data_IF_646204431766
#
_entry.id   IF_646204431766
#
_cell.length_a   1.000
_cell.length_b   1.000
_cell.length_c   1.000
_cell.angle_alpha   90.00
_cell.angle_beta   90.00
_cell.angle_gamma   90.00
#
_symmetry.space_group_name_H-M   'P 1'
#
loop_
_entity.id
_entity.type
_entity.pdbx_description
1 polymer ?
#
# COMPACT_ATOMS: atom_id res chain seq x y z
N UNK A 1 -37.27 -0.75 5.27
CA UNK A 1 -36.04 -1.20 5.33
C UNK A 1 -34.73 -0.94 5.53
N UNK A 2 -34.52 -1.88 7.05
CA UNK A 2 -33.49 -1.31 7.69
C UNK A 2 -32.70 -2.50 8.06
N UNK A 3 -32.51 -4.06 7.48
CA UNK A 3 -32.08 -5.22 7.36
C UNK A 3 -30.59 -5.11 6.43
N UNK A 4 -30.65 -4.73 5.39
CA UNK A 4 -29.63 -4.74 4.58
C UNK A 4 -28.66 -4.65 4.74
N UNK A 5 -28.39 -3.15 5.30
CA UNK A 5 -27.01 -2.36 5.71
C UNK A 5 -26.52 -3.44 7.19
N UNK A 6 -26.81 -4.21 8.02
CA UNK A 6 -26.58 -4.53 8.81
C UNK A 6 -25.60 -6.13 8.73
N UNK A 7 -26.52 -6.73 7.95
CA UNK A 7 -25.51 -7.94 7.31
C UNK A 7 -24.84 -7.74 6.58
N UNK A 8 -24.48 -6.67 5.55
CA UNK A 8 -23.71 -6.48 5.38
C UNK A 8 -21.81 -6.11 6.20
N UNK A 9 -22.30 -5.09 6.59
CA UNK A 9 -21.40 -5.10 8.04
C UNK A 9 -20.77 -6.26 8.51
N UNK A 10 -21.79 -6.88 8.67
CA UNK A 10 -21.47 -8.23 10.06
C UNK A 10 -20.87 -8.53 8.96
N UNK A 11 -21.19 -9.14 7.56
CA UNK A 11 -20.27 -9.77 6.73
C UNK A 11 -19.01 -9.25 6.56
N UNK A 12 -18.46 -8.29 6.39
CA UNK A 12 -17.41 -7.70 5.95
C UNK A 12 -16.50 -7.61 7.49
N UNK A 13 -17.50 -7.41 8.78
CA UNK A 13 -16.19 -7.36 10.03
C UNK A 13 -15.80 -9.27 10.26
N UNK A 14 -16.57 -10.43 9.76
CA UNK A 14 -15.98 -11.73 9.81
C UNK A 14 -15.21 -11.66 8.76
N UNK A 15 -15.18 -11.17 7.61
CA UNK A 15 -14.24 -11.28 6.37
C UNK A 15 -12.80 -10.75 6.86
N UNK A 16 -12.75 -9.42 7.92
CA UNK A 16 -11.73 -9.16 8.08
C UNK A 16 -11.59 -9.65 9.34
N UNK A 17 -11.82 -10.12 9.85
CA UNK A 17 -11.63 -11.03 11.44
C UNK A 17 -10.88 -12.45 10.61
N UNK A 18 -11.37 -12.97 10.23
CA UNK A 18 -10.87 -14.58 9.75
C UNK A 18 -9.60 -13.65 8.95
N UNK A 19 -9.63 -12.86 8.18
CA UNK A 19 -8.34 -12.44 7.66
C UNK A 19 -7.10 -12.03 8.30
N UNK A 20 -7.44 -11.32 9.57
CA UNK A 20 -6.34 -10.32 10.64
C UNK A 20 -5.88 -12.15 11.69
N UNK A 21 -6.84 -13.03 11.71
CA UNK A 21 -6.67 -14.34 11.97
C UNK A 21 -5.87 -14.79 11.29
N UNK A 22 -6.02 -15.39 9.85
CA UNK A 22 -5.00 -15.92 9.07
C UNK A 22 -3.28 -15.14 9.24
N UNK A 23 -3.45 -13.55 9.02
CA UNK A 23 -2.21 -12.86 8.89
C UNK A 23 -1.78 -13.18 10.38
N UNK A 24 -1.92 -13.31 11.51
CA UNK A 24 -1.71 -13.02 12.84
C UNK A 24 -1.23 -11.79 12.93
N UNK A 25 -1.87 -10.68 12.29
CA UNK A 25 -1.43 -9.06 12.79
C UNK A 25 -3.17 -8.59 12.44
N UNK A 26 -3.05 -7.22 13.00
CA UNK A 26 -4.44 -6.69 12.38
C UNK A 26 -3.93 -5.65 10.98
N UNK A 27 -5.08 -5.75 10.50
CA UNK A 27 -4.93 -4.58 9.16
C UNK A 27 -5.45 -3.55 9.73
N UNK A 28 -4.94 -2.38 8.95
CA UNK A 28 -4.57 -1.44 9.44
C UNK A 28 -5.36 -0.60 8.85
N UNK A 29 -5.73 -0.54 7.44
CA UNK A 29 -6.17 0.23 6.35
C UNK A 29 -6.41 -0.69 4.73
N UNK A 30 -7.45 -0.59 4.24
CA UNK A 30 -7.47 -1.53 2.75
C UNK A 30 -7.80 -0.21 2.10
N UNK A 31 -8.25 -0.57 0.41
CA UNK A 31 -8.98 -0.09 -0.18
C UNK A 31 -9.55 -0.73 -1.21
N UNK A 32 -10.15 -0.54 -2.37
CA UNK A 32 -10.40 -1.27 -3.79
C UNK A 32 -9.50 -0.75 -4.47
N UNK A 33 -8.16 -1.22 -5.78
CA UNK A 33 -7.21 -0.98 -5.96
C UNK A 33 -6.91 -2.24 -7.34
N UNK A 34 -6.11 -1.59 -8.48
CA UNK A 34 -5.50 -2.35 -9.49
C UNK A 34 -4.28 -2.66 -9.21
N UNK A 35 -3.44 -3.44 -9.51
CA UNK A 35 -2.13 -3.95 -9.71
C UNK A 35 -1.98 -3.69 -10.92
N UNK A 36 -0.81 -3.16 -11.47
CA UNK A 36 -0.39 -2.65 -12.99
C UNK A 36 0.47 -3.18 -13.89
N UNK A 37 1.74 -3.58 -12.52
CA UNK A 37 2.55 -4.11 -12.76
C UNK A 37 4.09 -4.04 -11.92
N UNK A 38 4.70 -5.14 -11.95
CA UNK A 38 6.24 -5.10 -11.50
C UNK A 38 6.08 -6.20 -10.71
N UNK A 39 5.73 -7.37 -10.33
CA UNK A 39 5.66 -8.61 -9.67
C UNK A 39 5.61 -9.79 -11.00
N UNK A 40 5.76 -10.89 -10.13
CA UNK A 40 6.09 -12.22 -11.17
C UNK A 40 4.40 -11.96 -11.66
N UNK A 41 3.20 -11.58 -11.61
CA UNK A 41 1.94 -11.72 -12.09
C UNK A 41 1.90 -10.61 -13.03
N UNK A 42 1.30 -10.71 -14.30
CA UNK A 42 0.91 -10.01 -15.37
C UNK A 42 -0.33 -9.17 -14.72
N UNK A 43 0.22 -8.11 -14.80
CA UNK A 43 -1.52 -7.23 -14.66
C UNK A 43 -2.34 -6.57 -15.60
N UNK A 44 -3.12 -5.75 -15.80
CA UNK A 44 -3.84 -5.71 -15.05
C UNK A 44 -4.47 -6.13 -14.01
N UNK A 45 -4.43 -6.51 -12.83
CA UNK A 45 -5.79 -7.11 -12.15
C UNK A 45 -6.18 -6.25 -10.92
N UNK A 46 -7.90 -6.34 -10.77
CA UNK A 46 -8.48 -5.51 -9.94
C UNK A 46 -8.44 -6.70 -8.66
N UNK A 47 -8.08 -6.09 -7.14
CA UNK A 47 -7.80 -6.72 -5.65
C UNK A 47 -7.98 -5.81 -4.86
N UNK A 48 -7.94 -6.57 -3.87
CA UNK A 48 -7.60 -5.64 -2.40
C UNK A 48 -6.42 -5.58 -2.01
N UNK A 49 -6.17 -3.82 -1.91
CA UNK A 49 -5.22 -3.61 -1.61
C UNK A 49 -5.18 -3.56 0.29
N UNK A 50 -4.45 -3.87 0.54
CA UNK A 50 -4.54 -3.93 2.77
C UNK A 50 -3.02 -3.76 3.06
N UNK A 51 -2.85 -3.14 4.09
CA UNK A 51 -1.91 -3.03 5.14
C UNK A 51 -2.14 -3.34 6.46
N UNK A 52 -0.61 -4.09 6.65
CA UNK A 52 -0.54 -4.35 8.05
C UNK A 52 0.87 -3.49 8.84
N UNK A 53 1.04 -3.66 10.11
CA UNK A 53 2.33 -2.80 10.06
C UNK A 53 3.84 -3.55 9.36
N UNK A 54 4.11 -4.09 9.38
CA UNK A 54 5.09 -5.10 8.60
C UNK A 54 4.93 -5.29 6.71
N UNK A 55 3.47 -5.44 6.10
CA UNK A 55 3.11 -5.86 5.18
C UNK A 55 2.40 -5.27 4.30
N UNK A 56 2.35 -4.99 3.08
CA UNK A 56 1.53 -4.42 2.16
C UNK A 56 1.39 -5.92 1.11
N UNK A 57 0.14 -6.19 0.83
CA UNK A 57 -0.41 -6.83 0.28
C UNK A 57 -1.50 -6.15 -1.04
N UNK A 58 -1.61 -7.02 -1.80
CA UNK A 58 -2.27 -6.85 -2.88
C UNK A 58 -3.05 -8.64 -2.94
N UNK A 59 -4.58 -8.54 -3.11
CA UNK A 59 -5.11 -9.82 -3.41
C UNK A 59 -6.18 -10.00 -4.29
N UNK A 60 -5.74 -10.63 -5.39
CA UNK A 60 -6.90 -10.56 -6.59
C UNK A 60 -7.88 -11.89 -6.33
N UNK A 61 -8.98 -11.82 -6.15
CA UNK A 61 -9.65 -12.69 -6.16
C UNK A 61 -10.46 -13.59 -7.45
N UNK A 62 -10.35 -14.39 -8.12
CA UNK A 62 -11.11 -14.71 -9.04
C UNK A 62 -12.23 -14.82 -8.72
N UNK A 63 -12.84 -14.32 -10.25
CA UNK A 63 -14.45 -13.27 -10.68
C UNK A 63 -15.57 -13.86 -9.81
N UNK A 64 -15.21 -14.94 -9.00
CA UNK A 64 -17.04 -15.20 -8.82
C UNK A 64 -17.72 -14.96 -7.68
N UNK A 65 -16.32 -14.24 -6.29
CA UNK A 65 -16.40 -13.99 -4.87
C UNK A 65 -16.90 -12.76 -4.22
N UNK A 66 -15.60 -11.47 -5.10
CA UNK A 66 -15.49 -10.43 -4.41
C UNK A 66 -16.57 -9.32 -4.46
N UNK A 67 -17.37 -9.39 -5.65
CA UNK A 67 -18.16 -8.29 -5.86
C UNK A 67 -19.39 -8.10 -5.03
N UNK A 68 -19.25 -9.69 -4.30
CA UNK A 68 -20.31 -10.14 -3.36
C UNK A 68 -20.28 -9.70 -2.21
N UNK A 69 -18.86 -9.66 -1.77
CA UNK A 69 -18.01 -9.58 -0.92
C UNK A 69 -18.33 -7.57 -0.18
N UNK A 70 -18.15 -7.10 -1.00
CA UNK A 70 -18.22 -5.62 -1.00
C UNK A 70 -19.28 -4.27 -1.29
N UNK A 71 -20.58 -4.94 -2.03
CA UNK A 71 -21.67 -4.58 -1.97
C UNK A 71 -21.92 -3.85 -3.11
N UNK A 72 -22.57 -4.06 -4.33
CA UNK A 72 -23.20 -3.30 -5.00
C UNK A 72 -23.08 -2.43 -6.55
N UNK A 73 -22.43 -2.80 -7.60
CA UNK A 73 -22.67 -1.59 -8.92
C UNK A 73 -21.38 -2.20 -9.35
N UNK A 74 -22.22 -2.93 -10.20
CA UNK A 74 -21.40 -3.50 -11.58
C UNK A 74 -21.40 -2.19 -12.61
N UNK A 75 -19.91 -1.94 -13.39
CA UNK A 75 -19.51 -1.83 -14.85
C UNK A 75 -18.28 -1.52 -14.78
N UNK A 76 -17.27 -2.98 -15.17
CA UNK A 76 -15.99 -2.20 -15.44
C UNK A 76 -15.45 -3.09 -16.68
N UNK A 77 -15.53 -2.97 -17.91
CA UNK A 77 -15.24 -3.81 -19.11
C UNK A 77 -13.98 -4.07 -18.65
N UNK A 78 -13.16 -4.98 -19.32
CA UNK A 78 -12.10 -5.79 -20.07
C UNK A 78 -10.78 -6.19 -19.68
N UNK A 79 -10.27 -7.18 -19.10
CA UNK A 79 -9.16 -7.61 -18.87
C UNK A 79 -9.52 -9.56 -18.55
N UNK A 80 -9.35 -10.13 -19.49
CA UNK A 80 -9.10 -11.67 -19.30
C UNK A 80 -8.81 -12.47 -17.86
N UNK A 81 -10.19 -12.59 -16.82
CA UNK A 81 -9.58 -12.87 -14.88
C UNK A 81 -8.40 -14.11 -15.19
N UNK A 82 -7.65 -13.84 -14.94
CA UNK A 82 -6.67 -15.32 -14.34
C UNK A 82 -7.50 -15.60 -13.84
N UNK A 83 -7.95 -16.95 -14.19
CA UNK A 83 -8.80 -17.73 -13.11
C UNK A 83 -8.25 -18.60 -11.79
N UNK A 84 -6.85 -17.94 -11.54
CA UNK A 84 -6.54 -18.35 -10.10
C UNK A 84 -6.39 -17.11 -9.46
N UNK A 85 -6.58 -17.30 -7.60
CA UNK A 85 -6.44 -16.16 -7.40
C UNK A 85 -4.85 -16.35 -6.97
N UNK A 86 -4.52 -14.92 -6.79
CA UNK A 86 -2.98 -14.48 -6.81
C UNK A 86 -2.81 -13.36 -5.47
N UNK A 87 -2.92 -13.47 -4.81
CA UNK A 87 -1.82 -12.83 -3.29
C UNK A 87 -0.37 -12.07 -3.71
N UNK A 88 -0.14 -10.85 -3.49
CA UNK A 88 1.44 -10.62 -4.03
C UNK A 88 1.24 -9.97 -2.63
N UNK A 89 2.52 -10.34 -1.81
CA UNK A 89 3.04 -9.37 -0.52
C UNK A 89 4.35 -8.66 -0.75
N UNK A 90 4.26 -7.86 -0.36
CA UNK A 90 5.41 -6.16 -0.32
C UNK A 90 6.10 -6.10 1.64
N UNK A 91 6.90 -6.42 1.69
CA UNK A 91 7.83 -6.54 3.09
C UNK A 91 8.12 -4.82 2.98
N UNK A 92 7.16 -4.70 4.19
CA UNK A 92 7.77 -3.12 4.79
C UNK A 92 8.92 -3.07 5.14
N UNK A 93 9.75 -3.06 4.53
CA UNK A 93 11.23 -2.56 4.94
C UNK A 93 11.52 -0.64 5.17
N UNK A 94 11.96 -0.43 6.03
CA UNK A 94 12.19 1.13 5.93
C UNK A 94 12.72 2.00 4.84
N UNK A 95 13.43 1.03 3.97
CA UNK A 95 14.08 1.39 2.97
C UNK A 95 13.62 1.86 1.49
N UNK A 96 11.90 0.54 1.57
CA UNK A 96 10.93 1.33 0.44
C UNK A 96 11.20 2.55 -0.03
N UNK A 97 10.42 3.13 -1.06
CA UNK A 97 9.96 4.12 -1.39
C UNK A 97 9.10 4.13 -2.15
N UNK A 98 7.76 5.02 -1.29
CA UNK A 98 6.33 4.96 -1.84
C UNK A 98 6.31 6.72 -3.36
N UNK A 99 6.20 6.19 -4.24
CA UNK A 99 6.09 7.24 -5.21
C UNK A 99 4.55 7.22 -5.57
N UNK A 100 3.89 8.57 -4.95
CA UNK A 100 3.05 8.79 -4.93
C UNK A 100 2.75 9.40 -6.95
N UNK A 101 2.23 9.12 -8.07
CA UNK A 101 2.24 9.65 -9.13
C UNK A 101 2.23 10.45 -9.12
N UNK A 102 2.09 11.79 -9.25
CA UNK A 102 1.80 13.01 -9.09
C UNK A 102 1.11 13.92 -10.36
N UNK A 103 1.77 13.17 -11.23
CA UNK A 103 1.28 13.61 -12.93
C UNK A 103 0.75 12.14 -13.38
N UNK A 104 -0.53 11.93 -13.97
CA UNK A 104 -1.00 10.85 -14.71
C UNK A 104 -0.03 10.55 -15.75
N UNK A 105 0.55 9.45 -16.12
CA UNK A 105 1.55 9.15 -16.77
C UNK A 105 0.11 8.79 -18.34
N UNK A 106 1.19 9.26 -19.23
CA UNK A 106 0.31 9.07 -20.98
C UNK A 106 -0.34 7.30 -20.87
N UNK A 107 0.40 6.98 -20.16
CA UNK A 107 -0.54 5.08 -20.23
C UNK A 107 -1.83 5.46 -18.96
N UNK A 108 -1.54 6.25 -17.81
CA UNK A 108 -2.67 5.99 -17.01
C UNK A 108 -3.89 6.60 -17.35
N UNK A 109 -3.89 7.59 -18.47
CA UNK A 109 -4.82 8.05 -19.12
C UNK A 109 -5.65 7.08 -20.27
N UNK A 110 -4.53 6.48 -20.72
CA UNK A 110 -5.12 5.09 -21.58
C UNK A 110 -5.77 3.90 -21.02
N UNK A 111 -5.43 3.65 -19.74
CA UNK A 111 -5.98 2.49 -19.26
C UNK A 111 -6.99 2.63 -18.02
N UNK A 112 -7.89 3.89 -18.19
CA UNK A 112 -9.07 4.66 -17.25
C UNK A 112 -8.90 4.19 -16.15
N UNK A 113 -7.83 4.24 -15.34
CA UNK A 113 -7.83 4.07 -14.16
C UNK A 113 -8.13 5.42 -13.27
N UNK A 114 -9.18 5.49 -12.71
CA UNK A 114 -9.60 6.53 -11.94
C UNK A 114 -8.57 7.80 -11.02
N UNK A 115 -7.63 6.36 -10.10
CA UNK A 115 -6.52 6.63 -9.66
C UNK A 115 -5.60 7.01 -10.20
N UNK A 116 -4.11 7.94 -9.51
CA UNK A 116 -2.91 7.72 -9.87
C UNK A 116 -2.26 7.36 -9.48
N UNK A 117 -1.58 6.54 -10.21
CA UNK A 117 -0.73 5.08 -9.95
C UNK A 117 0.81 5.42 -9.26
N UNK A 118 0.72 4.89 -8.54
CA UNK A 118 1.90 4.82 -7.41
C UNK A 118 2.46 3.51 -7.30
N UNK A 119 3.40 4.10 -6.77
CA UNK A 119 4.48 2.97 -7.21
C UNK A 119 5.82 2.29 -5.58
N UNK A 120 5.44 1.02 -5.26
CA UNK A 120 6.81 0.76 -4.23
C UNK A 120 8.01 0.29 -4.90
N UNK A 121 9.11 1.27 -4.67
CA UNK A 121 10.26 0.93 -4.85
C UNK A 121 11.12 0.44 -3.88
N UNK A 122 12.00 -0.70 -4.41
CA UNK A 122 13.22 -0.96 -2.99
C UNK A 122 14.29 -0.50 -3.52
N UNK A 123 14.91 0.66 -3.27
CA UNK A 123 16.38 1.50 -3.68
C UNK A 123 17.19 0.70 -3.94
N UNK A 124 17.54 -0.56 -3.40
CA UNK A 124 18.49 -1.38 -3.56
C UNK A 124 18.26 -2.16 -4.84
N UNK A 125 17.31 -1.93 -5.72
CA UNK A 125 16.88 -2.46 -7.02
C UNK A 125 16.96 -4.28 -7.13
N UNK A 126 16.81 -5.18 -5.87
CA UNK A 126 16.47 -6.52 -5.69
C UNK A 126 15.30 -6.59 -6.24
N UNK A 127 14.39 -6.01 -6.03
CA UNK A 127 13.00 -6.38 -6.11
C UNK A 127 12.40 -5.42 -6.94
N UNK A 128 11.64 -5.47 -8.35
CA UNK A 128 10.72 -5.10 -9.46
C UNK A 128 9.58 -3.98 -8.33
N UNK A 129 9.91 -3.01 -9.29
CA UNK A 129 8.34 -2.48 -8.47
C UNK A 129 7.29 -2.35 -8.25
N UNK A 130 6.37 -2.52 -7.53
CA UNK A 130 4.98 -2.57 -6.90
C UNK A 130 4.42 -1.65 -7.83
N UNK A 131 3.57 -1.63 -9.02
CA UNK A 131 2.88 -0.47 -9.82
C UNK A 131 1.68 -0.85 -9.16
N UNK A 132 0.34 0.16 -8.41
CA UNK A 132 -0.75 0.33 -8.33
C UNK A 132 -1.26 1.40 -8.44
N UNK A 133 -2.67 1.15 -8.68
CA UNK A 133 -3.65 2.65 -7.98
C UNK A 133 -5.01 2.20 -7.35
N UNK A 134 -5.28 2.96 -6.60
CA UNK A 134 -6.21 3.06 -5.31
C UNK A 134 -7.51 3.72 -6.11
N UNK A 135 -8.66 3.27 -6.21
CA UNK A 135 -9.66 3.72 -6.66
C UNK A 135 -10.87 3.74 -5.80
N UNK A 136 -10.74 3.32 -5.02
CA UNK A 136 -11.48 3.90 -3.29
C UNK A 136 -11.21 5.89 -3.09
N UNK A 137 -12.21 6.67 -3.45
CA UNK A 137 -12.23 7.86 -3.13
C UNK A 137 -12.15 7.91 -1.51
N UNK A 138 -11.14 8.63 -1.21
CA UNK A 138 -11.08 9.29 0.25
C UNK A 138 -10.68 8.26 1.58
N UNK A 139 -9.36 6.78 0.63
CA UNK A 139 -9.25 6.21 1.20
C UNK A 139 -8.11 6.11 1.97
N UNK A 140 -7.40 6.55 3.33
CA UNK A 140 -6.72 6.78 4.25
C UNK A 140 -5.10 5.75 3.55
N UNK A 141 -5.34 4.66 2.80
CA UNK A 141 -4.10 3.53 3.04
C UNK A 141 -2.91 4.33 2.30
N UNK A 142 -2.98 5.02 1.59
CA UNK A 142 -1.61 5.97 0.80
C UNK A 142 -0.81 6.61 1.79
N UNK A 143 -1.85 7.01 2.60
CA UNK A 143 -1.25 8.01 3.85
C UNK A 143 -0.92 7.08 5.16
N UNK A 144 -1.43 5.69 5.31
CA UNK A 144 -1.01 5.22 5.92
C UNK A 144 0.12 4.24 5.84
N UNK A 145 0.20 4.33 4.57
CA UNK A 145 1.33 3.48 3.95
C UNK A 145 2.72 4.55 3.90
N UNK A 146 2.51 5.52 3.54
CA UNK A 146 3.57 6.35 3.73
C UNK A 146 4.12 7.10 5.12
N UNK A 147 2.90 6.70 5.97
CA UNK A 147 3.44 6.49 7.67
C UNK A 147 4.36 5.65 7.89
N UNK A 148 3.58 4.76 7.57
CA UNK A 148 4.69 3.28 7.85
C UNK A 148 6.24 3.02 7.17
N UNK A 149 6.28 3.86 5.95
CA UNK A 149 7.68 3.80 5.42
C UNK A 149 8.62 4.69 6.09
N UNK A 150 8.01 6.27 6.54
CA UNK A 150 8.82 7.07 6.96
C UNK A 150 8.88 6.98 8.44
N UNK A 151 8.49 6.09 9.21
CA UNK A 151 8.97 6.28 10.81
C UNK A 151 9.60 5.36 10.99
N UNK A 152 10.80 4.74 9.68
CA UNK A 152 12.00 4.41 9.80
C UNK A 152 13.10 4.85 10.20
N UNK A 153 13.18 6.64 10.45
CA UNK A 153 13.89 7.22 10.79
C UNK A 153 14.07 7.61 11.46
N UNK A 154 15.75 7.09 12.67
CA UNK A 154 16.32 7.51 13.61
C UNK A 154 15.94 8.44 15.18
N UNK A 155 16.19 6.94 16.14
CA UNK A 155 16.24 6.72 17.52
C UNK A 155 17.93 6.83 17.55
N UNK A 156 18.42 7.84 17.30
CA UNK A 156 20.13 7.74 17.37
C UNK A 156 20.80 9.08 17.50
N UNK A 157 20.09 9.65 18.96
CA UNK A 157 20.36 10.93 19.73
C UNK A 157 21.84 10.43 20.36
N UNK A 158 22.98 9.69 20.16
CA UNK A 158 23.97 9.70 20.55
C UNK A 158 24.55 11.49 20.93
N UNK A 159 24.10 11.91 21.94
CA UNK A 159 24.88 12.89 22.65
C UNK A 159 26.04 13.22 22.87
N UNK A 160 27.11 13.39 21.73
CA UNK A 160 28.06 13.49 22.01
C UNK A 160 28.71 15.36 22.48
N UNK A 161 28.48 15.79 23.20
CA UNK A 161 29.13 16.69 24.15
C UNK A 161 30.52 16.41 24.32
N UNK A 162 31.10 16.98 23.58
CA UNK A 162 32.77 17.59 23.84
C UNK A 162 32.95 19.03 23.84
N UNK A 163 33.87 18.91 24.82
CA UNK A 163 34.14 19.87 25.86
C UNK A 163 35.45 20.75 24.59
N UNK A 164 35.31 22.18 24.83
CA UNK A 164 35.82 23.36 23.47
C UNK A 164 37.17 23.32 23.87
N UNK A 165 38.18 23.60 23.28
CA UNK A 165 39.90 23.63 23.44
C UNK A 165 39.70 25.16 23.70
N UNK A 166 40.27 25.64 25.03
CA UNK A 166 41.09 27.02 25.01
C UNK A 166 42.06 27.33 24.14
N UNK A 167 42.07 28.74 23.27
CA UNK A 167 42.55 29.77 22.52
C UNK A 167 43.11 30.69 23.83
N UNK A 168 44.37 30.74 24.08
CA UNK A 168 44.93 31.74 24.81
C UNK A 168 45.96 32.62 23.50
N UNK A 169 45.56 33.73 23.86
CA UNK A 169 46.26 35.14 22.82
C UNK A 169 47.76 35.45 23.28
N UNK A 170 48.61 35.52 23.10
CA UNK A 170 49.90 35.81 23.15
C UNK A 170 50.59 37.31 23.46
N UNK A 171 51.57 37.27 24.35
CA UNK A 171 51.97 38.63 24.53
C UNK A 171 52.39 39.19 23.70
N UNK A 172 52.43 40.52 23.31
CA UNK A 172 53.39 41.89 22.47
C UNK A 172 54.47 42.17 23.51
N UNK A 173 55.24 42.62 22.54
CA UNK A 173 56.48 42.81 22.99
C UNK A 173 56.96 43.86 24.09
#
# INVERSE_FOLDING_TARGET
MAGCTDDINQERHAFWRAREEELGCPVRSFALGRYLSGREVAGPLWGLLYLTEERFFFHHFPQQNWISALGGGGSGRGGSPSSQEVVIEVPLSGELVLDRGDTPGPLARLLGSRGNPSCLTDPTGRDRPFVFSVEQEGSSLLDDLAATLGSGTLDGSGSLDGPAPSEGPGVPE
#
